data_IF_073466728797
#
_entry.id   IF_073466728797
#
_cell.length_a   1.000
_cell.length_b   1.000
_cell.length_c   1.000
_cell.angle_alpha   90.00
_cell.angle_beta   90.00
_cell.angle_gamma   90.00
#
_symmetry.space_group_name_H-M   'P 1'
#
loop_
_entity.id
_entity.type
_entity.pdbx_description
1 polymer ?
#
# COMPACT_ATOMS: atom_id res chain seq x y z
N UNK A 1 19.73 -6.48 -39.33
CA UNK A 1 19.29 -8.16 -38.30
C UNK A 1 19.76 -7.53 -37.19
N UNK A 2 19.38 -6.33 -36.81
CA UNK A 2 19.33 -5.67 -35.70
C UNK A 2 17.98 -5.10 -35.11
N UNK A 3 17.20 -4.97 -35.52
CA UNK A 3 15.91 -4.64 -35.13
C UNK A 3 15.09 -5.62 -33.87
N UNK A 4 15.03 -6.68 -34.33
CA UNK A 4 15.01 -7.91 -33.47
C UNK A 4 15.24 -7.77 -32.09
N UNK A 5 16.50 -7.39 -32.00
CA UNK A 5 17.18 -7.28 -30.25
C UNK A 5 16.78 -6.15 -29.80
N UNK A 6 16.30 -4.85 -30.24
CA UNK A 6 15.66 -3.65 -29.78
C UNK A 6 14.20 -3.61 -29.85
N UNK A 7 13.44 -4.77 -30.20
CA UNK A 7 12.23 -5.15 -29.54
C UNK A 7 11.92 -6.24 -28.53
N UNK A 8 13.02 -6.95 -28.91
CA UNK A 8 13.11 -7.86 -27.32
C UNK A 8 13.65 -7.14 -26.29
N UNK A 9 14.70 -6.19 -25.64
CA UNK A 9 15.02 -5.87 -25.01
C UNK A 9 13.73 -4.87 -24.32
N UNK A 10 12.77 -4.01 -25.31
CA UNK A 10 12.01 -3.29 -24.71
C UNK A 10 10.31 -4.05 -24.51
N UNK A 11 10.64 -5.38 -24.85
CA UNK A 11 9.24 -6.03 -24.18
C UNK A 11 9.76 -6.73 -22.72
N UNK A 12 11.55 -6.67 -22.58
CA UNK A 12 11.94 -7.47 -21.22
C UNK A 12 11.59 -6.34 -20.32
N UNK A 13 11.60 -4.71 -20.88
CA UNK A 13 11.59 -4.04 -19.57
C UNK A 13 10.46 -4.11 -19.47
N UNK A 14 9.33 -3.74 -20.16
CA UNK A 14 7.59 -3.68 -20.12
C UNK A 14 7.18 -4.72 -19.49
N UNK A 15 7.91 -6.06 -19.07
CA UNK A 15 7.27 -7.26 -18.37
C UNK A 15 8.00 -7.19 -16.78
N UNK A 16 9.18 -6.59 -16.93
CA UNK A 16 9.46 -5.88 -15.48
C UNK A 16 9.29 -4.66 -15.05
N UNK A 17 8.11 -4.04 -15.37
CA UNK A 17 7.65 -2.78 -15.56
C UNK A 17 6.34 -3.37 -14.90
N UNK A 18 5.81 -5.10 -15.58
CA UNK A 18 4.67 -5.02 -15.24
C UNK A 18 4.56 -5.98 -13.80
N UNK A 19 5.96 -6.44 -13.69
CA UNK A 19 6.18 -7.08 -12.33
C UNK A 19 6.16 -6.22 -11.52
N UNK A 20 7.04 -5.02 -11.35
CA UNK A 20 7.22 -4.06 -10.58
C UNK A 20 5.63 -3.39 -10.05
N UNK A 21 4.88 -3.58 -10.59
CA UNK A 21 3.69 -2.81 -10.87
C UNK A 21 2.61 -3.55 -9.91
N UNK A 22 3.14 -4.83 -9.36
CA UNK A 22 2.29 -6.28 -8.42
C UNK A 22 2.17 -5.84 -7.14
N UNK A 23 3.60 -4.69 -6.34
CA UNK A 23 3.57 -4.90 -5.10
C UNK A 23 2.83 -4.69 -4.44
N UNK A 24 1.37 -3.58 -4.77
CA UNK A 24 -0.06 -2.83 -4.26
C UNK A 24 -0.93 -4.36 -4.18
N UNK A 25 -0.80 -4.91 -5.69
CA UNK A 25 -2.04 -6.07 -5.86
C UNK A 25 -1.55 -7.00 -4.64
N UNK A 26 0.15 -7.59 -4.18
CA UNK A 26 -0.08 -8.39 -3.66
C UNK A 26 0.26 -7.93 -2.43
N UNK A 27 0.38 -6.89 -1.78
CA UNK A 27 0.44 -6.57 -0.84
C UNK A 27 -1.24 -6.28 -0.19
N UNK A 28 -1.92 -6.24 -0.91
CA UNK A 28 -3.30 -6.48 -0.83
C UNK A 28 -4.18 -7.54 -0.63
N UNK A 29 -3.53 -8.42 -1.37
CA UNK A 29 -4.00 -9.73 -0.58
C UNK A 29 -3.51 -10.08 0.40
N UNK A 30 -2.08 -10.04 0.99
CA UNK A 30 -1.43 -10.24 2.49
C UNK A 30 -2.18 -9.53 3.34
N UNK A 31 -2.42 -7.99 2.80
CA UNK A 31 -3.57 -7.26 3.98
C UNK A 31 -4.72 -7.91 3.92
N UNK A 32 -5.37 -8.21 3.31
CA UNK A 32 -6.51 -9.02 3.46
C UNK A 32 -6.36 -10.24 4.40
N UNK A 33 -5.13 -11.05 4.46
CA UNK A 33 -5.04 -12.05 5.42
C UNK A 33 -4.21 -11.62 6.65
N UNK A 34 -4.26 -9.97 7.28
CA UNK A 34 -3.85 -9.54 7.92
C UNK A 34 -2.51 -9.17 8.30
N UNK A 35 -1.17 -9.47 7.41
CA UNK A 35 -0.05 -9.38 7.32
C UNK A 35 -0.20 -7.93 7.83
N UNK A 36 0.70 -7.95 8.49
CA UNK A 36 1.23 -6.61 9.61
C UNK A 36 2.30 -5.82 8.16
N UNK A 37 3.44 -6.36 7.68
CA UNK A 37 4.38 -6.02 6.72
C UNK A 37 3.56 -5.43 5.26
N UNK A 38 2.35 -6.21 5.12
CA UNK A 38 1.95 -5.71 4.07
C UNK A 38 1.05 -4.25 3.77
N UNK A 39 0.66 -3.81 4.67
CA UNK A 39 0.04 -3.10 5.45
C UNK A 39 1.21 -1.56 5.87
N UNK A 40 2.47 -2.29 5.91
CA UNK A 40 3.51 -1.25 5.70
C UNK A 40 3.81 -0.92 4.21
N UNK A 41 4.34 -1.54 3.96
CA UNK A 41 4.74 -1.56 2.13
C UNK A 41 3.31 -0.87 1.83
N UNK A 42 1.57 -1.15 1.63
CA UNK A 42 1.39 -0.26 0.66
C UNK A 42 1.28 1.21 1.57
N UNK A 43 1.41 1.17 3.03
CA UNK A 43 1.67 3.03 3.06
C UNK A 43 2.71 3.24 2.55
N UNK A 44 3.95 2.61 2.63
CA UNK A 44 5.25 3.02 1.88
C UNK A 44 4.68 3.57 -0.20
N UNK A 45 4.13 2.43 -0.37
CA UNK A 45 3.85 2.87 -1.75
C UNK A 45 2.46 4.27 -2.03
N UNK A 46 1.63 4.50 -1.48
CA UNK A 46 0.73 5.51 -1.44
C UNK A 46 1.63 6.56 -0.92
N UNK A 47 2.49 6.75 0.07
CA UNK A 47 3.34 7.44 0.29
C UNK A 47 4.46 8.64 -0.47
N UNK A 48 5.14 7.51 -1.22
CA UNK A 48 5.97 7.81 -2.37
C UNK A 48 5.29 8.19 -3.34
N UNK A 49 4.12 7.51 -3.67
CA UNK A 49 3.38 7.47 -5.45
C UNK A 49 4.75 6.20 -6.40
N UNK A 50 4.55 4.98 -5.87
CA UNK A 50 5.61 4.23 -6.25
C UNK A 50 4.56 2.79 -6.84
N UNK A 51 5.10 2.15 -7.73
CA UNK A 51 4.09 0.72 -8.12
C UNK A 51 2.81 0.92 -8.66
N UNK A 52 2.50 2.00 -9.30
CA UNK A 52 1.35 2.48 -9.79
C UNK A 52 0.59 2.67 -9.36
N UNK A 53 0.95 3.36 -7.99
CA UNK A 53 0.14 4.42 -7.60
C UNK A 53 0.56 5.58 -7.48
N UNK A 54 -0.50 6.86 -7.07
CA UNK A 54 -0.26 8.14 -7.36
C UNK A 54 -0.07 8.16 -5.80
N UNK A 55 0.83 9.33 -4.93
CA UNK A 55 0.89 9.48 -3.92
C UNK A 55 -0.61 10.39 -2.87
N UNK A 56 -0.97 9.35 -2.08
CA UNK A 56 -1.83 9.77 -1.51
C UNK A 56 -1.96 9.43 -0.01
N UNK A 57 -1.40 10.60 0.64
CA UNK A 57 -1.25 10.48 2.40
C UNK A 57 -2.68 10.01 2.85
N UNK A 58 -3.81 10.30 2.23
CA UNK A 58 -4.91 9.45 3.25
C UNK A 58 -4.95 7.57 3.47
N UNK A 59 -4.22 7.35 2.41
CA UNK A 59 -4.43 6.46 2.02
C UNK A 59 -3.19 5.74 2.74
N UNK A 60 -2.09 6.08 2.68
CA UNK A 60 -0.44 5.96 3.46
C UNK A 60 -0.89 6.11 5.10
N UNK A 61 -1.44 6.74 5.59
CA UNK A 61 -2.08 7.05 6.59
C UNK A 61 -2.62 5.96 7.09
N UNK A 62 -3.75 5.40 6.82
CA UNK A 62 -4.95 4.27 6.65
C UNK A 62 -3.84 3.30 6.61
N UNK A 63 -3.08 2.95 5.63
CA UNK A 63 -2.28 1.77 6.15
C UNK A 63 -1.04 1.81 7.22
N UNK A 64 -0.41 2.82 7.27
CA UNK A 64 0.43 2.84 8.51
C UNK A 64 -0.13 2.60 9.88
N UNK A 65 -1.44 3.14 10.41
CA UNK A 65 -2.04 2.88 11.28
C UNK A 65 -2.78 1.56 11.35
N UNK A 66 -2.96 0.82 10.32
CA UNK A 66 -3.33 -0.76 10.77
C UNK A 66 -2.25 -1.02 10.86
N UNK A 67 -0.62 -0.98 10.30
CA UNK A 67 0.25 -1.91 10.72
C UNK A 67 0.57 -1.51 12.05
N UNK A 68 0.82 -0.12 12.49
CA UNK A 68 0.55 0.09 14.02
C UNK A 68 -0.07 -0.07 14.92
N UNK A 69 -1.20 -0.36 14.52
CA UNK A 69 -2.30 -0.41 15.37
C UNK A 69 -2.02 -2.24 15.64
N UNK A 70 -1.21 -2.88 15.07
CA UNK A 70 -0.37 -4.42 15.34
C UNK A 70 0.80 -4.41 15.87
N UNK A 71 1.50 -3.33 16.18
CA UNK A 71 2.82 -3.34 16.74
C UNK A 71 4.15 -3.19 16.27
N UNK A 72 3.76 -2.56 14.51
CA UNK A 72 4.79 -2.10 13.77
C UNK A 72 5.56 -0.87 14.26
N UNK A 73 6.77 -0.75 14.73
CA UNK A 73 6.97 0.56 15.54
C UNK A 73 7.14 1.46 13.88
N UNK A 74 8.08 1.06 12.91
CA UNK A 74 7.92 1.57 11.92
C UNK A 74 7.12 2.58 11.35
N UNK A 75 6.30 1.60 11.55
CA UNK A 75 4.70 2.16 10.69
C UNK A 75 4.28 2.96 11.43
N UNK A 76 4.43 2.83 13.24
CA UNK A 76 4.02 4.31 13.54
C UNK A 76 4.64 5.46 13.53
N UNK A 77 6.06 5.75 13.47
CA UNK A 77 6.58 6.62 12.93
C UNK A 77 6.41 7.06 11.55
N UNK A 78 6.45 6.50 10.76
CA UNK A 78 6.18 7.07 9.25
C UNK A 78 4.45 7.29 9.51
N UNK A 79 3.48 7.00 10.56
CA UNK A 79 2.19 7.74 10.48
C UNK A 79 2.26 9.07 11.41
N UNK A 80 2.96 9.22 12.23
CA UNK A 80 3.20 10.30 12.75
C UNK A 80 3.87 11.31 11.47
N UNK A 81 4.80 10.96 10.70
CA UNK A 81 5.58 11.90 10.28
C UNK A 81 4.45 12.29 8.70
N UNK A 82 3.97 11.87 8.28
CA UNK A 82 3.20 12.35 7.28
C UNK A 82 2.09 12.99 7.75
N UNK A 83 1.32 12.67 8.90
CA UNK A 83 0.55 13.31 9.81
C UNK A 83 0.63 14.67 9.53
N UNK A 84 2.27 15.21 10.01
CA UNK A 84 2.44 16.47 10.03
C UNK A 84 2.43 17.43 9.10
N UNK A 85 2.04 16.71 7.64
CA UNK A 85 1.06 17.28 6.27
C UNK A 85 0.10 17.15 5.70
N UNK A 86 -0.55 16.61 6.96
CA UNK A 86 -1.92 16.29 6.98
C UNK A 86 -3.07 17.22 7.83
N UNK A 87 -4.07 17.98 6.96
CA UNK A 87 -4.96 18.38 7.94
C UNK A 87 -6.01 17.49 8.92
N UNK A 88 -6.52 17.45 10.37
CA UNK A 88 -7.30 16.92 11.17
C UNK A 88 -8.24 16.00 10.48
N UNK A 89 -8.54 16.65 9.51
CA UNK A 89 -10.05 16.31 8.70
C UNK A 89 -9.90 15.04 7.82
N UNK A 90 -8.43 14.83 7.08
CA UNK A 90 -7.85 13.89 6.02
C UNK A 90 -7.09 13.14 7.18
N UNK A 91 -7.21 12.75 8.33
CA UNK A 91 -6.63 11.88 9.05
C UNK A 91 -8.15 11.57 9.79
N UNK A 92 -8.64 12.14 10.04
CA UNK A 92 -10.14 11.22 10.24
C UNK A 92 -10.87 10.64 9.60
N UNK A 93 -10.82 10.72 8.08
CA UNK A 93 -10.98 10.01 6.98
C UNK A 93 -10.02 8.82 6.97
N UNK A 94 -8.48 9.02 7.03
CA UNK A 94 -7.41 7.91 6.67
C UNK A 94 -7.96 6.78 7.74
N UNK A 95 -8.49 7.50 9.01
CA UNK A 95 -8.73 6.78 10.46
C UNK A 95 -9.91 5.88 10.28
N UNK A 96 -11.42 6.24 9.79
CA UNK A 96 -11.90 6.30 9.38
C UNK A 96 -11.86 5.04 8.32
N UNK A 97 -11.15 5.13 7.15
CA UNK A 97 -11.23 3.82 6.19
C UNK A 97 -10.71 2.74 6.86
N UNK A 98 -9.08 3.22 7.93
CA UNK A 98 -8.74 1.71 8.34
C UNK A 98 -9.91 0.85 9.34
N UNK A 99 -11.00 1.76 10.05
CA UNK A 99 -11.98 0.70 11.10
C UNK A 99 -12.69 0.78 10.24
N UNK A 100 -12.99 0.42 8.78
CA UNK A 100 -13.87 -0.11 7.86
C UNK A 100 -13.38 -0.97 6.85
N UNK A 101 -11.99 -1.14 6.48
CA UNK A 101 -10.97 -2.22 5.92
C UNK A 101 -11.37 -3.30 7.42
N UNK A 102 -10.70 -3.08 8.53
CA UNK A 102 -10.73 -4.29 9.95
C UNK A 102 -12.33 -4.71 9.43
N UNK A 103 -13.60 -4.15 9.72
CA UNK A 103 -14.53 -4.05 9.73
C UNK A 103 -15.01 -5.17 8.27
N UNK A 104 -14.66 -5.05 7.56
CA UNK A 104 -14.92 -5.84 6.17
C UNK A 104 -14.39 -7.12 6.17
N UNK A 105 -13.07 -6.85 6.63
CA UNK A 105 -12.00 -8.35 6.40
C UNK A 105 -12.15 -9.04 7.77
N UNK A 106 -12.55 -8.57 8.62
CA UNK A 106 -13.48 -9.24 9.66
C UNK A 106 -14.86 -9.88 9.90
N UNK A 107 -15.73 -9.18 9.12
CA UNK A 107 -16.96 -10.09 8.04
C UNK A 107 -17.23 -11.71 7.57
N UNK A 108 -15.46 -11.09 6.70
CA UNK A 108 -14.97 -11.91 5.15
C UNK A 108 -14.41 -13.27 5.96
N UNK A 109 -13.33 -13.17 7.17
CA UNK A 109 -12.99 -14.04 7.59
C UNK A 109 -14.08 -14.97 8.50
N UNK A 110 -15.01 -14.56 9.31
CA UNK A 110 -16.09 -14.78 10.10
C UNK A 110 -17.12 -15.74 9.06
N UNK A 111 -17.01 -15.91 7.77
CA UNK A 111 -17.71 -16.37 6.71
C UNK A 111 -17.19 -17.82 6.39
N UNK A 112 -16.42 -17.97 6.59
CA UNK A 112 -15.60 -19.50 6.64
C UNK A 112 -15.86 -20.34 7.18
#
# INVERSE_FOLDING_TARGET
>A
MELAKIETFAKLEAADMARADMLVANCLAAAADGDTNAYYDLGVAYSTGSHGVNCDLIEAHKWFNLAASQGHEAASWCRADISDEMTAMEIADAQRRAREWLRQANSGRRAA
#
